data_IF_381574154851
#
_entry.id   IF_381574154851
#
_cell.length_a   1.000
_cell.length_b   1.000
_cell.length_c   1.000
_cell.angle_alpha   90.00
_cell.angle_beta   90.00
_cell.angle_gamma   90.00
#
_symmetry.space_group_name_H-M   'P 1'
#
loop_
_entity.id
_entity.type
_entity.pdbx_description
1 polymer ?
#
# COMPACT_ATOMS: atom_id res chain seq x y z
N UNK A 1 -17.13 -14.51 -2.76
CA UNK A 1 -16.34 -13.92 -1.90
C UNK A 1 -15.99 -12.71 -1.81
N UNK A 2 -16.08 -11.62 -1.52
CA UNK A 2 -15.47 -10.08 -1.69
C UNK A 2 -13.97 -10.19 -1.53
N UNK A 3 -12.97 -10.28 -2.56
CA UNK A 3 -11.79 -9.84 -2.38
C UNK A 3 -11.39 -8.83 -2.26
N UNK A 4 -11.12 -8.29 -1.07
CA UNK A 4 -10.81 -7.25 -0.32
C UNK A 4 -9.39 -7.19 -0.38
N UNK A 5 -8.57 -6.62 -1.03
CA UNK A 5 -6.87 -7.14 -1.40
C UNK A 5 -6.03 -6.66 -0.63
N UNK A 6 -6.59 -5.18 0.05
CA UNK A 6 -5.75 -4.76 1.11
C UNK A 6 -5.51 -3.07 1.37
N UNK A 7 -5.01 -2.48 1.74
CA UNK A 7 -5.14 -0.53 2.19
C UNK A 7 -4.07 -0.71 1.13
N UNK A 8 -3.70 0.39 0.76
CA UNK A 8 -2.68 1.07 0.17
C UNK A 8 -2.24 2.37 0.81
N UNK A 9 -1.50 2.38 1.58
CA UNK A 9 -1.12 4.04 2.33
C UNK A 9 -0.37 4.51 1.46
N UNK A 10 -0.53 5.70 1.15
CA UNK A 10 0.50 6.59 0.22
C UNK A 10 0.73 8.09 0.89
N UNK A 11 1.71 8.98 0.50
CA UNK A 11 2.17 10.27 0.60
C UNK A 11 1.05 11.53 -0.62
N UNK A 12 0.53 12.19 -0.31
CA UNK A 12 0.45 12.90 -1.52
C UNK A 12 1.38 13.89 -1.84
N UNK A 13 2.02 13.84 -3.15
CA UNK A 13 2.96 14.24 -3.87
C UNK A 13 4.64 13.88 -3.38
N UNK A 14 4.33 12.10 -2.88
CA UNK A 14 5.12 11.20 -2.96
C UNK A 14 5.91 11.13 -3.98
N UNK A 15 7.00 10.86 -4.84
CA UNK A 15 7.47 10.39 -6.13
C UNK A 15 7.07 8.95 -6.12
N UNK A 16 7.50 7.84 -5.22
CA UNK A 16 7.51 6.28 -4.89
C UNK A 16 6.18 5.81 -5.17
N UNK A 17 5.04 6.61 -4.17
CA UNK A 17 3.83 6.68 -4.15
C UNK A 17 3.32 6.15 -5.65
N UNK A 18 3.06 7.71 -6.53
CA UNK A 18 2.99 7.90 -7.80
C UNK A 18 3.64 6.87 -8.81
N UNK A 19 4.74 6.66 -8.65
CA UNK A 19 5.32 4.98 -9.58
C UNK A 19 4.49 3.54 -9.52
N UNK A 20 4.39 3.40 -8.05
CA UNK A 20 3.19 2.41 -7.93
C UNK A 20 1.87 2.36 -8.32
N UNK A 21 1.16 3.91 -8.09
CA UNK A 21 -0.19 4.25 -8.53
C UNK A 21 -0.17 3.90 -10.29
N UNK A 22 0.62 4.45 -11.02
CA UNK A 22 1.12 4.34 -12.23
C UNK A 22 1.26 2.88 -12.57
N UNK A 23 2.26 2.76 -12.32
CA UNK A 23 2.28 0.59 -12.21
C UNK A 23 1.03 -0.12 -12.10
N UNK A 24 0.01 0.30 -11.34
CA UNK A 24 -1.30 -0.40 -11.05
C UNK A 24 -2.46 0.36 -12.37
N UNK A 25 -2.00 1.48 -12.46
CA UNK A 25 -2.95 2.03 -13.57
C UNK A 25 -2.57 1.35 -14.92
N UNK A 26 -1.71 1.29 -15.36
CA UNK A 26 -1.04 0.62 -16.61
C UNK A 26 -1.08 -0.93 -16.57
N UNK A 27 -0.85 -0.99 -15.59
CA UNK A 27 -1.37 -2.94 -15.97
C UNK A 27 -3.17 -3.28 -15.27
N UNK A 28 -3.67 -2.28 -15.66
CA UNK A 28 -5.34 -2.61 -15.32
C UNK A 28 -5.93 -3.20 -14.07
N UNK A 29 -4.58 -3.07 -12.85
CA UNK A 29 -4.43 -3.65 -11.60
C UNK A 29 -5.55 -2.19 -10.62
N UNK A 30 -4.89 -1.26 -11.13
CA UNK A 30 -5.29 0.00 -10.37
C UNK A 30 -7.25 0.10 -10.27
N UNK A 31 -7.82 -0.64 -11.50
CA UNK A 31 -9.50 -0.26 -11.28
C UNK A 31 -10.26 -1.93 -11.20
N UNK A 32 -9.12 -3.06 -11.20
CA UNK A 32 -9.95 -3.92 -10.98
C UNK A 32 -9.49 -4.77 -9.50
N UNK A 33 -8.92 -4.07 -9.04
CA UNK A 33 -8.11 -4.64 -7.39
C UNK A 33 -8.96 -3.32 -6.32
N UNK A 34 -10.23 -4.38 -5.56
CA UNK A 34 -10.44 -3.56 -4.36
C UNK A 34 -9.28 -2.86 -2.89
N UNK A 35 -8.84 -2.49 -3.75
CA UNK A 35 -7.86 -1.85 -2.60
C UNK A 35 -7.81 -0.43 -2.16
N UNK A 36 -8.07 -0.28 -0.44
CA UNK A 36 -8.36 0.83 -0.41
C UNK A 36 -7.53 2.05 0.06
N UNK A 37 -7.05 2.68 -1.00
CA UNK A 37 -5.95 4.03 -0.89
C UNK A 37 -6.42 4.55 0.09
N UNK A 38 -5.61 5.23 1.64
CA UNK A 38 -5.37 5.96 2.03
C UNK A 38 -3.97 7.22 2.33
N UNK A 39 -4.58 8.05 2.10
CA UNK A 39 -3.61 8.95 2.00
C UNK A 39 -3.34 10.01 3.71
N UNK A 40 -2.03 9.45 4.33
CA UNK A 40 -1.87 9.37 5.25
C UNK A 40 -0.72 10.85 5.83
N UNK A 41 -0.20 11.78 4.23
CA UNK A 41 0.81 13.39 5.01
C UNK A 41 -0.33 14.20 5.61
N UNK A 42 -1.69 14.41 5.20
CA UNK A 42 -2.88 15.21 5.58
C UNK A 42 -3.46 14.48 6.22
N UNK A 43 -4.08 13.11 6.30
CA UNK A 43 -4.60 12.69 6.79
C UNK A 43 -4.03 12.40 8.23
N UNK A 44 -4.26 12.03 9.23
CA UNK A 44 -3.89 11.71 10.70
C UNK A 44 -4.41 10.32 11.37
N UNK A 45 -5.80 10.24 10.86
CA UNK A 45 -6.42 9.01 11.14
C UNK A 45 -5.50 7.91 10.35
N UNK A 46 -5.27 8.03 9.27
CA UNK A 46 -4.87 7.17 7.95
C UNK A 46 -3.78 7.06 8.69
N UNK A 47 -2.60 7.80 9.22
CA UNK A 47 -1.47 7.72 9.73
C UNK A 47 -0.91 6.80 10.64
N UNK A 48 -1.97 7.05 12.15
CA UNK A 48 -2.13 6.16 13.12
C UNK A 48 -2.82 5.00 12.97
N UNK A 49 -3.65 4.57 11.73
CA UNK A 49 -4.07 3.28 11.35
C UNK A 49 -2.72 2.99 10.67
N UNK A 50 -1.46 3.13 9.52
CA UNK A 50 -0.98 2.62 9.16
C UNK A 50 0.36 2.24 9.80
N UNK A 51 0.66 3.26 10.90
CA UNK A 51 1.62 2.90 11.82
C UNK A 51 1.01 1.45 12.79
N UNK A 52 -0.86 1.36 13.60
CA UNK A 52 -1.08 0.29 13.97
C UNK A 52 -1.08 -1.62 13.14
N UNK A 53 -1.23 -0.73 11.54
CA UNK A 53 -0.74 -2.20 10.76
C UNK A 53 0.07 -2.63 10.66
N UNK A 54 1.28 -2.23 10.12
CA UNK A 54 2.64 -2.18 10.52
C UNK A 54 3.46 -2.59 11.33
N UNK A 55 2.77 -2.40 12.35
CA UNK A 55 3.20 -2.60 13.81
C UNK A 55 2.60 -3.77 14.21
N UNK A 56 0.86 -4.40 13.73
CA UNK A 56 0.96 -6.06 14.11
C UNK A 56 1.63 -6.88 12.98
N UNK A 57 2.04 -5.94 11.91
CA UNK A 57 3.37 -6.93 10.82
C UNK A 57 4.27 -7.34 11.00
N UNK A 58 4.88 -6.70 12.52
CA UNK A 58 6.02 -6.73 13.44
C UNK A 58 6.55 -5.51 12.46
N UNK A 59 6.39 -4.47 11.89
CA UNK A 59 7.21 -3.55 11.15
C UNK A 59 7.29 -2.60 12.57
N UNK A 60 9.00 -2.11 12.77
CA UNK A 60 8.95 -1.34 13.48
C UNK A 60 8.68 0.07 12.98
N UNK A 61 8.09 1.07 13.87
CA UNK A 61 7.33 2.15 13.81
C UNK A 61 8.59 2.97 12.74
N UNK A 62 10.42 3.17 12.62
CA UNK A 62 11.14 3.37 11.78
C UNK A 62 11.39 3.27 10.47
N UNK A 63 10.88 1.86 10.25
CA UNK A 63 10.68 1.25 8.79
C UNK A 63 9.09 1.43 8.47
N UNK A 64 8.42 2.04 8.97
CA UNK A 64 6.90 2.44 8.50
C UNK A 64 7.06 3.86 7.64
N UNK A 65 7.03 3.45 6.43
CA UNK A 65 6.85 4.64 5.44
C UNK A 65 6.06 4.23 4.26
N UNK A 66 6.05 5.69 3.07
CA UNK A 66 5.03 5.54 2.46
C UNK A 66 6.13 4.89 0.96
N UNK A 67 4.97 4.06 -0.18
CA UNK A 67 4.14 3.20 -0.24
C UNK A 67 4.26 2.28 0.97
N UNK A 68 2.86 1.94 1.35
CA UNK A 68 2.59 0.97 1.83
C UNK A 68 1.35 0.42 2.08
N UNK A 69 1.46 -1.24 1.54
CA UNK A 69 0.48 -2.24 1.31
C UNK A 69 0.48 -3.17 2.16
N UNK A 70 -0.92 -3.28 3.04
CA UNK A 70 -1.57 -4.12 3.75
C UNK A 70 -2.48 -4.99 3.16
N UNK A 71 -2.27 -6.14 3.25
CA UNK A 71 -3.19 -7.42 3.39
C UNK A 71 -3.41 -8.15 4.38
N UNK A 72 -4.24 -7.75 5.33
CA UNK A 72 -4.59 -8.69 6.46
C UNK A 72 -3.50 -8.22 7.69
N UNK A 73 -3.12 -9.36 7.76
CA UNK A 73 -1.06 -8.97 8.46
C UNK A 73 -0.03 -9.22 7.70
N UNK A 74 -0.09 -9.31 6.53
CA UNK A 74 0.96 -8.77 5.58
C UNK A 74 0.99 -7.69 5.38
N UNK A 75 1.95 -6.45 5.50
CA UNK A 75 2.01 -5.43 4.90
C UNK A 75 3.64 -5.54 4.53
N UNK A 76 3.31 -5.01 3.00
CA UNK A 76 5.10 -4.35 2.26
C UNK A 76 5.03 -3.13 2.27
N UNK A 77 6.68 -2.74 2.21
CA UNK A 77 6.72 -1.20 2.48
C UNK A 77 8.08 -1.29 1.36
N UNK A 78 7.39 0.45 0.41
CA UNK A 78 8.35 0.27 -0.52
C UNK A 78 7.74 0.36 -2.29
N UNK A 79 8.08 1.18 -2.58
CA UNK A 79 7.68 0.85 -4.31
C UNK A 79 8.33 -0.59 -5.13
N UNK A 80 8.99 -0.83 -4.45
CA UNK A 80 9.71 -2.11 -5.12
C UNK A 80 9.03 -3.76 -4.61
N UNK A 81 8.69 -3.79 -2.99
CA UNK A 81 8.04 -5.15 -2.82
C UNK A 81 6.53 -4.53 -3.40
N UNK A 82 5.79 -3.90 -3.18
CA UNK A 82 4.63 -3.54 -3.93
C UNK A 82 4.53 -3.78 -5.49
N UNK A 83 5.52 -3.37 -6.62
CA UNK A 83 5.40 -3.58 -7.70
C UNK A 83 5.57 -5.28 -7.92
N UNK A 84 6.32 -5.49 -7.02
CA UNK A 84 6.97 -7.60 -7.23
C UNK A 84 5.77 -8.15 -6.78
N UNK A 85 5.14 -7.86 -5.56
CA UNK A 85 4.12 -8.52 -5.34
C UNK A 85 3.10 -8.85 -6.30
N UNK A 86 2.74 -7.67 -7.30
CA UNK A 86 1.71 -7.37 -8.18
C UNK A 86 2.65 -8.16 -9.52
N UNK A 87 3.14 -8.62 -9.74
CA UNK A 87 4.16 -8.57 -10.89
C UNK A 87 3.94 -10.30 -10.61
N UNK A 88 4.44 -10.69 -9.28
CA UNK A 88 3.99 -12.53 -9.13
C UNK A 88 2.73 -12.66 -9.21
N UNK A 89 1.92 -12.06 -8.64
CA UNK A 89 0.53 -12.37 -8.86
C UNK A 89 -0.52 -11.91 -10.14
N UNK A 90 0.15 -11.46 -11.35
CA UNK A 90 -0.22 -11.53 -12.64
C UNK A 90 -0.14 -12.96 -12.85
N UNK A 91 -1.40 -13.74 -12.78
CA UNK A 91 -1.54 -14.96 -13.47
C UNK A 91 -3.11 -15.51 -13.67
#
# INVERSE_FOLDING_TARGET
MSQEMGMLYYGQGCPHCQIVEDYLSGNGLGDNVSLQKKEVFHNRENLEELKRKANSAGIPDEFVGVPLLCEGDNCLVGEEEIINFFEQHKH
#
